data_IF_552763664692
#
_entry.id   IF_552763664692
#
_cell.length_a   1.000
_cell.length_b   1.000
_cell.length_c   1.000
_cell.angle_alpha   90.00
_cell.angle_beta   90.00
_cell.angle_gamma   90.00
#
_symmetry.space_group_name_H-M   'P 1'
#
loop_
_entity.id
_entity.type
_entity.pdbx_description
1 polymer ?
#
# COMPACT_ATOMS: atom_id res chain seq x y z
N UNK A 1 -19.75 4.48 5.60
CA UNK A 1 -20.14 5.10 4.78
C UNK A 1 -19.33 6.53 3.79
N UNK A 2 -18.23 6.61 3.86
CA UNK A 2 -17.55 7.64 3.33
C UNK A 2 -16.82 6.77 2.01
N UNK A 3 -16.71 6.35 1.47
CA UNK A 3 -16.32 5.48 0.26
C UNK A 3 -17.67 5.72 -0.92
N UNK A 4 -18.80 4.92 -0.50
CA UNK A 4 -19.67 5.00 -1.31
C UNK A 4 -20.27 6.05 -2.16
N UNK A 5 -19.85 7.18 -1.57
CA UNK A 5 -19.93 8.41 -2.22
C UNK A 5 -18.62 8.74 -3.56
N UNK A 6 -17.56 8.29 -3.05
CA UNK A 6 -16.26 8.62 -4.35
C UNK A 6 -16.26 7.15 -5.38
N UNK A 7 -16.86 6.01 -4.90
CA UNK A 7 -16.94 4.48 -5.54
C UNK A 7 -17.64 4.68 -6.70
N UNK A 8 -18.69 5.97 -7.24
CA UNK A 8 -18.85 5.68 -8.84
C UNK A 8 -18.50 7.30 -9.52
N UNK A 9 -18.16 6.81 -10.36
CA UNK A 9 -17.60 8.06 -11.21
C UNK A 9 -19.00 9.18 -11.56
N UNK A 10 -18.22 10.57 -11.12
CA UNK A 10 -19.48 11.39 -11.01
C UNK A 10 -18.43 12.82 -11.28
N UNK A 11 -19.36 13.60 -11.93
CA UNK A 11 -18.97 14.94 -12.22
C UNK A 11 -19.95 16.06 -11.72
N UNK A 12 -19.49 16.58 -10.67
CA UNK A 12 -20.04 17.92 -10.29
C UNK A 12 -19.02 19.44 -10.13
N UNK A 13 -19.76 20.61 -10.84
CA UNK A 13 -19.22 21.55 -10.41
C UNK A 13 -20.04 22.47 -9.09
N UNK A 14 -19.52 22.72 -8.25
CA UNK A 14 -19.69 23.60 -7.47
C UNK A 14 -18.71 24.88 -6.69
N UNK A 15 -19.01 26.06 -6.92
CA UNK A 15 -18.45 27.11 -5.97
C UNK A 15 -17.12 27.32 -7.04
N UNK A 16 -16.79 27.22 -8.13
CA UNK A 16 -16.10 27.33 -8.95
C UNK A 16 -14.76 26.08 -9.03
N UNK A 17 -15.66 24.67 -8.37
CA UNK A 17 -14.58 23.85 -8.59
C UNK A 17 -15.37 22.46 -9.11
N UNK A 18 -14.81 21.72 -10.20
CA UNK A 18 -15.43 20.98 -10.61
C UNK A 18 -14.65 19.45 -9.66
N UNK A 19 -15.07 18.28 -9.46
CA UNK A 19 -14.67 18.00 -8.81
C UNK A 19 -15.27 16.34 -9.51
N UNK A 20 -14.63 15.64 -9.72
CA UNK A 20 -14.58 14.17 -10.29
C UNK A 20 -14.29 13.04 -9.22
N UNK A 21 -15.24 12.05 -9.23
CA UNK A 21 -14.95 10.93 -8.57
C UNK A 21 -14.87 9.95 -9.08
N UNK A 22 -13.84 8.61 -8.80
CA UNK A 22 -13.30 7.38 -9.00
C UNK A 22 -13.10 7.88 -10.43
N UNK A 23 -12.04 8.26 -10.86
CA UNK A 23 -11.36 8.59 -11.62
C UNK A 23 -10.17 7.50 -11.87
N UNK A 24 -10.36 7.00 -13.30
CA UNK A 24 -9.21 5.83 -13.97
C UNK A 24 -7.99 7.23 -13.82
N UNK A 25 -6.97 6.30 -12.91
CA UNK A 25 -5.47 7.04 -13.29
C UNK A 25 -4.63 5.70 -14.16
N UNK A 26 -3.88 6.01 -14.64
CA UNK A 26 -2.79 5.26 -15.74
C UNK A 26 -1.34 6.16 -15.60
N UNK A 27 -0.31 5.52 -15.35
CA UNK A 27 1.09 5.92 -15.97
C UNK A 27 1.61 5.11 -16.27
N UNK A 28 1.70 4.76 -17.86
CA UNK A 28 2.20 3.62 -18.58
C UNK A 28 3.77 3.90 -18.56
N UNK A 29 4.61 4.55 -18.10
CA UNK A 29 6.04 4.65 -18.44
C UNK A 29 6.24 4.24 -16.93
N UNK A 30 5.58 4.27 -15.89
CA UNK A 30 5.54 3.65 -14.44
C UNK A 30 5.18 2.45 -14.22
N UNK A 31 4.60 2.15 -15.18
CA UNK A 31 3.90 1.14 -14.92
C UNK A 31 2.73 0.96 -13.90
N UNK A 32 1.90 1.68 -13.79
CA UNK A 32 1.30 1.87 -12.64
C UNK A 32 -0.36 2.67 -13.02
N UNK A 33 -1.38 1.84 -12.64
CA UNK A 33 -2.88 1.97 -12.76
C UNK A 33 -3.69 2.04 -11.36
N UNK A 34 -4.82 3.31 -11.19
CA UNK A 34 -5.64 2.79 -10.24
C UNK A 34 -6.40 3.67 -10.18
N UNK A 35 -7.38 4.09 -9.21
CA UNK A 35 -8.48 4.79 -8.86
C UNK A 35 -8.19 5.66 -8.13
N UNK A 36 -8.76 7.16 -8.51
CA UNK A 36 -8.53 7.95 -7.21
C UNK A 36 -10.24 8.14 -6.65
N UNK A 37 -9.86 8.41 -5.54
CA UNK A 37 -11.36 8.74 -4.55
C UNK A 37 -11.82 10.07 -5.47
N UNK A 38 -11.46 10.96 -5.71
CA UNK A 38 -11.69 12.11 -5.77
C UNK A 38 -10.60 13.46 -6.33
N UNK A 39 -10.85 14.30 -7.40
CA UNK A 39 -9.88 14.93 -7.58
C UNK A 39 -10.57 16.56 -8.32
N UNK A 40 -10.30 17.04 -7.61
CA UNK A 40 -10.74 18.41 -7.28
C UNK A 40 -10.17 19.38 -8.44
N UNK A 41 -10.81 19.60 -9.72
CA UNK A 41 -10.06 20.99 -10.43
C UNK A 41 -10.66 22.13 -10.16
N UNK A 42 -9.76 23.02 -9.81
CA UNK A 42 -9.62 24.61 -9.68
C UNK A 42 -9.15 25.09 -10.74
N UNK A 43 -10.53 25.92 -10.97
CA UNK A 43 -10.30 27.34 -11.76
C UNK A 43 -8.90 28.33 -11.75
N UNK A 44 -7.81 28.28 -13.05
CA UNK A 44 -7.05 29.03 -12.63
C UNK A 44 -7.26 30.08 -13.85
N UNK A 45 -6.11 30.85 -14.71
CA UNK A 45 -5.98 31.91 -15.67
C UNK A 45 -6.12 30.68 -17.05
N UNK A 46 -5.37 29.78 -17.23
CA UNK A 46 -4.92 29.17 -18.43
C UNK A 46 -5.47 27.88 -18.29
N UNK A 47 -6.82 27.35 -17.76
CA UNK A 47 -7.74 26.51 -17.70
C UNK A 47 -8.04 25.95 -15.98
N UNK A 48 -7.55 25.01 -16.26
CA UNK A 48 -8.15 24.17 -14.54
C UNK A 48 -6.61 23.27 -13.86
N UNK A 49 -6.46 23.12 -12.55
CA UNK A 49 -5.29 22.48 -12.03
C UNK A 49 -6.11 21.48 -11.11
N UNK A 50 -5.87 20.50 -11.27
CA UNK A 50 -6.04 19.18 -10.45
C UNK A 50 -5.39 18.93 -9.34
N UNK A 51 -6.06 18.36 -8.35
CA UNK A 51 -6.30 18.64 -6.65
C UNK A 51 -6.77 17.17 -6.41
N UNK A 52 -5.76 16.19 -6.41
CA UNK A 52 -6.06 15.03 -5.74
C UNK A 52 -6.64 14.86 -4.63
N UNK A 53 -7.78 14.23 -3.82
CA UNK A 53 -8.25 13.84 -2.83
C UNK A 53 -8.21 12.73 -2.43
N UNK A 54 -7.74 12.21 -1.06
CA UNK A 54 -7.82 10.34 -0.72
C UNK A 54 -8.67 10.36 0.14
N UNK A 55 -9.30 9.46 0.32
CA UNK A 55 -10.36 9.44 1.60
C UNK A 55 -9.94 7.94 2.56
N UNK A 56 -9.01 8.46 3.71
CA UNK A 56 -8.94 7.48 4.84
C UNK A 56 -9.91 7.47 5.96
N UNK A 57 -10.26 6.09 5.99
CA UNK A 57 -11.05 6.00 6.86
C UNK A 57 -10.55 5.64 8.12
N UNK A 58 -9.41 5.35 8.53
CA UNK A 58 -8.87 5.20 9.98
C UNK A 58 -8.17 6.58 10.29
N UNK A 59 -7.13 6.25 11.37
CA UNK A 59 -6.33 7.52 11.46
C UNK A 59 -5.13 7.48 10.90
N UNK A 60 -4.40 8.94 10.52
CA UNK A 60 -2.86 8.64 10.30
C UNK A 60 -1.75 7.91 10.89
N UNK A 61 -1.35 7.15 9.56
CA UNK A 61 -0.32 5.89 10.61
C UNK A 61 0.77 6.75 10.58
N UNK A 62 1.64 5.68 11.37
CA UNK A 62 3.48 6.11 11.47
C UNK A 62 4.13 6.23 10.26
N UNK A 63 3.52 5.52 8.98
CA UNK A 63 4.25 5.35 7.71
C UNK A 63 4.51 6.44 6.59
N UNK A 64 4.79 6.56 5.76
CA UNK A 64 4.36 7.48 4.92
C UNK A 64 3.86 7.21 3.47
N UNK A 65 3.10 5.75 3.86
CA UNK A 65 2.19 5.02 2.72
C UNK A 65 1.15 5.87 2.14
N UNK A 66 0.10 6.29 2.89
CA UNK A 66 -0.79 7.38 2.15
C UNK A 66 -0.29 8.26 1.55
N UNK A 67 0.88 9.15 2.02
CA UNK A 67 1.87 10.65 1.51
C UNK A 67 1.96 9.65 0.00
N UNK A 68 2.72 8.50 -0.25
CA UNK A 68 3.32 7.74 -1.65
C UNK A 68 2.09 7.37 -2.30
N UNK A 69 1.05 6.53 -1.81
CA UNK A 69 -0.14 6.66 -2.81
C UNK A 69 -0.74 7.60 -3.40
N UNK A 70 -0.69 9.08 -2.35
CA UNK A 70 -1.57 9.92 -3.12
C UNK A 70 -0.84 10.65 -3.98
N UNK A 71 0.55 10.78 -3.54
CA UNK A 71 2.11 11.21 -4.61
C UNK A 71 1.99 10.22 -6.01
N UNK A 72 1.62 9.51 -6.16
CA UNK A 72 1.31 7.80 -6.88
C UNK A 72 0.17 8.25 -7.98
N UNK A 73 -1.16 8.83 -6.77
CA UNK A 73 -1.96 9.33 -8.23
C UNK A 73 -1.71 10.95 -9.17
N UNK A 74 -1.03 11.36 -8.15
CA UNK A 74 -0.65 12.83 -8.44
C UNK A 74 0.17 12.67 -9.65
N UNK A 75 1.15 11.57 -10.20
CA UNK A 75 2.18 11.45 -11.01
C UNK A 75 1.27 10.86 -12.42
N UNK A 76 0.19 9.76 -12.00
CA UNK A 76 -0.41 9.50 -13.26
C UNK A 76 -1.44 10.76 -13.35
N UNK A 77 -2.02 11.53 -12.68
CA UNK A 77 -2.56 13.11 -13.38
C UNK A 77 -1.49 13.79 -14.08
N UNK A 78 -0.02 13.80 -13.55
CA UNK A 78 0.64 14.98 -14.36
C UNK A 78 1.02 13.82 -16.18
N UNK A 79 0.95 12.79 -15.73
CA UNK A 79 1.16 12.05 -17.23
C UNK A 79 -0.23 12.40 -18.02
N UNK A 80 -1.17 12.29 -17.84
CA UNK A 80 -2.50 12.33 -18.51
C UNK A 80 -3.27 13.54 -18.49
N UNK A 81 -2.92 14.31 -17.71
CA UNK A 81 -3.11 15.55 -18.16
C UNK A 81 -2.40 16.94 -18.87
N UNK A 82 -0.89 16.37 -18.42
CA UNK A 82 0.39 17.14 -19.24
C UNK A 82 0.13 18.60 -18.17
N UNK A 83 0.24 17.97 -17.04
CA UNK A 83 0.09 19.37 -16.39
C UNK A 83 0.37 19.23 -14.77
N UNK A 84 1.97 19.80 -14.23
CA UNK A 84 2.36 19.42 -12.71
C UNK A 84 1.41 20.18 -11.38
N UNK A 85 1.49 18.63 -10.71
CA UNK A 85 0.56 18.77 -9.67
C UNK A 85 1.59 18.73 -8.22
N UNK A 86 1.50 20.23 -7.55
CA UNK A 86 2.46 20.44 -6.64
C UNK A 86 2.15 20.00 -5.40
N UNK A 87 0.91 19.66 -4.81
CA UNK A 87 0.31 19.01 -3.61
C UNK A 87 -1.21 18.38 -4.24
N UNK A 88 -1.51 17.93 -3.04
CA UNK A 88 -2.71 17.21 -2.97
C UNK A 88 -3.57 16.93 -1.48
N UNK A 89 -4.67 16.31 -1.24
CA UNK A 89 -4.77 16.10 0.62
C UNK A 89 -5.22 14.74 1.24
N UNK A 90 -5.13 14.39 1.90
CA UNK A 90 -5.67 13.22 2.68
C UNK A 90 -6.75 13.79 3.75
N UNK A 91 -7.98 13.37 3.48
CA UNK A 91 -8.79 13.57 4.12
C UNK A 91 -9.56 11.93 4.76
N UNK A 92 -8.86 12.39 6.47
CA UNK A 92 -9.19 11.53 7.48
C UNK A 92 -10.40 11.66 7.61
N UNK A 93 -11.64 10.53 7.78
CA UNK A 93 -13.16 10.28 8.01
C UNK A 93 -13.10 10.07 9.57
N UNK A 94 -12.54 9.67 10.25
CA UNK A 94 -12.76 9.48 11.66
C UNK A 94 -12.43 10.76 12.33
N UNK A 95 -11.33 11.55 12.16
CA UNK A 95 -11.13 12.96 12.88
C UNK A 95 -11.65 14.03 11.79
N UNK A 96 -12.26 13.84 10.72
CA UNK A 96 -12.60 15.15 9.67
C UNK A 96 -11.69 15.95 9.16
N UNK A 97 -10.15 15.50 9.60
CA UNK A 97 -9.04 16.55 9.43
C UNK A 97 -8.86 16.69 7.76
N UNK A 98 -8.66 17.18 6.90
CA UNK A 98 -8.17 17.64 5.53
C UNK A 98 -6.68 17.74 5.95
N UNK A 99 -5.53 17.28 5.59
CA UNK A 99 -4.36 17.66 5.48
C UNK A 99 -3.63 17.46 4.29
N UNK A 100 -3.35 18.92 4.20
CA UNK A 100 -2.54 19.22 2.82
C UNK A 100 -1.22 18.19 2.63
N UNK A 101 -0.61 17.75 1.20
CA UNK A 101 0.17 17.19 1.85
C UNK A 101 1.35 17.81 0.11
N UNK A 102 2.27 18.43 0.52
CA UNK A 102 3.13 19.03 -0.92
C UNK A 102 4.24 17.82 -1.51
N UNK A 103 3.88 17.24 -2.74
CA UNK A 103 4.55 16.13 -3.38
C UNK A 103 6.27 17.36 -3.67
N UNK A 104 6.79 16.85 -2.42
CA UNK A 104 8.28 17.48 -2.89
C UNK A 104 9.28 16.55 -3.46
N UNK A 105 10.35 16.76 -3.54
CA UNK A 105 11.34 15.94 -4.33
C UNK A 105 11.22 14.99 -3.37
N UNK A 106 11.43 14.98 -2.34
CA UNK A 106 11.70 13.05 -1.74
C UNK A 106 10.39 12.69 -1.44
N UNK A 107 9.25 13.41 -1.60
CA UNK A 107 8.18 12.40 -1.40
C UNK A 107 8.49 11.64 -3.26
N UNK A 108 8.15 12.60 -3.98
CA UNK A 108 8.31 11.85 -5.57
C UNK A 108 9.87 11.04 -5.27
N UNK A 109 10.65 10.78 -4.83
CA UNK A 109 11.91 10.31 -4.81
C UNK A 109 10.91 8.99 -4.26
N UNK A 110 10.76 8.80 -3.14
CA UNK A 110 10.33 8.24 -2.23
C UNK A 110 9.00 6.92 -3.26
N UNK A 111 8.70 7.84 -3.47
CA UNK A 111 7.58 7.25 -4.29
C UNK A 111 7.44 6.57 -5.68
N UNK A 112 8.32 6.96 -6.56
CA UNK A 112 9.17 6.24 -7.73
C UNK A 112 10.11 5.01 -7.34
N UNK A 113 11.05 5.02 -6.82
CA UNK A 113 11.73 4.37 -5.61
C UNK A 113 10.63 3.06 -5.13
N UNK A 114 9.54 2.94 -4.46
CA UNK A 114 8.65 2.36 -4.07
C UNK A 114 8.01 1.54 -5.55
N UNK A 115 7.47 2.48 -5.88
CA UNK A 115 7.13 1.50 -7.43
C UNK A 115 8.10 0.57 -8.03
N UNK A 116 9.04 1.39 -8.46
CA UNK A 116 10.33 0.59 -8.96
C UNK A 116 10.76 -0.45 -8.07
N UNK A 117 10.94 -0.65 -6.70
CA UNK A 117 10.96 -2.12 -5.89
C UNK A 117 9.75 -2.92 -6.52
N UNK A 118 8.38 -2.78 -6.28
CA UNK A 118 7.67 -3.09 -6.54
C UNK A 118 7.46 -3.69 -7.72
N UNK A 119 7.56 -3.29 -8.41
CA UNK A 119 7.73 -3.60 -10.06
C UNK A 119 8.80 -4.88 -10.07
N UNK A 120 9.90 -4.69 -9.34
CA UNK A 120 11.32 -5.60 -9.43
C UNK A 120 10.75 -6.75 -8.92
N UNK A 121 10.07 -6.69 -7.77
CA UNK A 121 9.39 -8.23 -6.90
C UNK A 121 8.74 -8.56 -7.93
N UNK A 122 7.44 -8.39 -8.49
CA UNK A 122 6.70 -8.72 -9.67
C UNK A 122 7.06 -9.29 -10.64
N UNK A 123 8.35 -8.74 -11.37
CA UNK A 123 9.25 -9.18 -12.75
C UNK A 123 9.73 -10.51 -12.25
N UNK A 124 10.22 -10.48 -11.32
CA UNK A 124 11.53 -11.46 -10.57
C UNK A 124 10.59 -12.71 -10.16
N UNK A 125 8.69 -12.53 -9.97
CA UNK A 125 8.02 -13.42 -9.48
C UNK A 125 8.79 -14.10 -8.01
N UNK A 126 9.42 -13.04 -7.24
CA UNK A 126 10.43 -13.17 -5.84
C UNK A 126 9.63 -11.81 -4.92
N UNK A 127 8.95 -12.67 -3.89
CA UNK A 127 8.04 -11.42 -2.53
C UNK A 127 9.38 -11.70 -1.48
N UNK A 128 9.83 -10.87 -0.83
CA UNK A 128 10.44 -11.16 0.47
C UNK A 128 10.01 -11.90 1.69
N UNK A 129 11.10 -12.77 1.68
CA UNK A 129 10.62 -13.73 3.30
C UNK A 129 9.89 -13.13 3.89
N UNK A 130 8.72 -13.79 4.36
CA UNK A 130 7.98 -13.23 5.81
C UNK A 130 8.33 -13.23 7.03
N UNK A 131 7.95 -11.99 7.79
CA UNK A 131 8.34 -11.88 9.09
C UNK A 131 7.49 -11.85 9.55
N UNK A 132 7.32 -12.77 10.99
CA UNK A 132 5.99 -12.79 11.65
C UNK A 132 6.56 -11.38 12.74
N UNK A 133 4.70 -10.58 12.30
CA UNK A 133 4.76 -9.80 13.60
C UNK A 133 3.30 -9.58 13.91
N UNK A 134 2.69 -10.06 15.32
CA UNK A 134 1.53 -10.02 16.01
C UNK A 134 1.17 -8.96 15.38
N UNK A 135 1.46 -7.16 15.33
CA UNK A 135 0.89 -6.10 14.62
C UNK A 135 0.30 -5.97 13.38
N UNK A 136 0.85 -7.00 12.66
CA UNK A 136 0.52 -6.96 11.17
C UNK A 136 -0.09 -8.04 10.51
N UNK A 137 0.53 -9.49 10.82
CA UNK A 137 0.10 -10.65 10.78
C UNK A 137 -1.40 -11.15 11.14
N UNK A 138 -1.61 -10.80 12.84
CA UNK A 138 -2.62 -11.28 12.84
C UNK A 138 -4.05 -10.80 12.89
N UNK A 139 -4.01 -9.68 11.70
CA UNK A 139 -5.14 -9.26 11.32
C UNK A 139 -4.72 -9.30 9.65
N UNK A 140 -4.01 -9.83 9.28
CA UNK A 140 -3.68 -9.87 7.86
C UNK A 140 -4.83 -10.84 6.84
N UNK A 141 -5.51 -10.84 5.95
CA UNK A 141 -6.26 -11.81 5.08
C UNK A 141 -5.32 -12.81 4.10
N UNK A 142 -4.12 -12.32 4.33
CA UNK A 142 -3.15 -13.48 3.90
C UNK A 142 -2.62 -14.10 4.79
N UNK A 143 -2.64 -14.32 5.74
CA UNK A 143 -2.12 -14.98 6.82
C UNK A 143 -1.77 -16.45 6.97
N UNK A 144 -2.90 -17.38 5.95
CA UNK A 144 -2.86 -18.59 5.90
C UNK A 144 -2.46 -19.00 4.60
N UNK A 145 -1.99 -17.90 3.65
CA UNK A 145 -1.63 -18.47 2.21
C UNK A 145 0.08 -17.97 2.62
N UNK A 146 0.54 -16.70 3.46
CA UNK A 146 1.67 -16.29 3.53
C UNK A 146 2.57 -17.31 4.33
N UNK A 147 1.78 -18.27 5.56
CA UNK A 147 2.34 -18.61 6.28
C UNK A 147 3.48 -18.47 7.28
N UNK A 148 3.71 -17.07 7.64
CA UNK A 148 5.02 -16.45 8.58
C UNK A 148 5.35 -16.75 9.78
N UNK A 149 5.06 -17.43 10.13
CA UNK A 149 5.33 -18.50 11.69
C UNK A 149 5.94 -19.35 11.02
N UNK A 150 5.78 -20.10 10.12
CA UNK A 150 6.18 -21.13 9.44
C UNK A 150 7.82 -20.40 8.45
N UNK A 151 7.71 -19.96 7.34
CA UNK A 151 8.82 -19.35 7.31
C UNK A 151 9.94 -18.61 7.96
N UNK A 152 8.95 -17.67 8.73
CA UNK A 152 10.03 -17.00 9.58
C UNK A 152 11.23 -17.51 10.81
N UNK A 153 11.12 -19.04 10.60
CA UNK A 153 11.21 -20.11 11.61
C UNK A 153 12.78 -20.14 10.42
N UNK A 154 14.08 -19.51 11.35
CA UNK A 154 15.04 -20.11 11.02
C UNK A 154 16.02 -21.23 11.62
N UNK A 155 15.24 -22.61 11.94
CA UNK A 155 15.00 -24.05 12.12
C UNK A 155 16.18 -23.94 10.64
N UNK A 156 17.13 -24.81 11.01
CA UNK A 156 17.13 -25.73 9.61
C UNK A 156 16.93 -27.18 9.46
N UNK A 157 16.58 -27.41 8.73
CA UNK A 157 15.93 -28.73 8.44
C UNK A 157 16.34 -30.13 9.52
N UNK A 158 17.80 -29.72 9.06
CA UNK A 158 19.26 -30.73 10.08
C UNK A 158 18.68 -30.52 11.76
N UNK A 159 18.84 -29.02 12.18
CA UNK A 159 18.59 -28.77 13.53
C UNK A 159 17.31 -29.80 13.45
N UNK A 160 15.88 -29.73 13.25
CA UNK A 160 14.70 -30.53 13.65
C UNK A 160 14.86 -32.07 13.52
N UNK A 161 15.59 -32.22 12.13
CA UNK A 161 16.08 -33.48 12.21
C UNK A 161 17.53 -34.48 13.15
N UNK A 162 17.80 -33.64 13.44
CA UNK A 162 18.66 -34.04 15.30
C UNK A 162 18.27 -34.25 16.21
N UNK A 163 17.32 -33.15 16.52
CA UNK A 163 15.90 -33.46 17.15
C UNK A 163 15.21 -34.21 17.68
N UNK A 164 14.78 -34.81 16.47
CA UNK A 164 13.89 -36.33 16.47
C UNK A 164 14.54 -37.51 16.48
N UNK A 165 15.67 -37.91 16.13
CA UNK A 165 16.53 -38.40 15.78
C UNK A 165 17.48 -38.64 17.50
N UNK A 166 16.95 -37.47 18.73
CA UNK A 166 17.45 -37.98 19.76
C UNK A 166 16.41 -38.10 20.70
N UNK A 167 15.05 -37.53 20.21
CA UNK A 167 13.85 -37.96 21.04
C UNK A 167 13.68 -39.80 20.79
N UNK A 168 14.25 -40.43 19.43
CA UNK A 168 13.82 -42.28 19.23
C UNK A 168 14.73 -42.48 19.99
N UNK A 169 16.16 -42.05 20.52
CA UNK A 169 17.05 -42.73 20.94
C UNK A 169 16.71 -43.05 22.51
N UNK A 170 16.00 -42.33 23.48
CA UNK A 170 15.65 -42.18 25.26
C UNK A 170 14.63 -42.80 25.00
N UNK A 171 13.83 -43.38 24.04
CA UNK A 171 12.00 -44.08 24.09
C UNK A 171 12.40 -45.84 24.35
N UNK A 172 13.37 -46.45 24.11
CA UNK A 172 13.86 -47.99 24.58
C UNK A 172 13.66 -48.08 25.86
N UNK A 173 13.05 -48.66 26.27
CA UNK A 173 13.60 -49.31 28.26
C UNK A 173 13.95 -50.36 27.77
N UNK A 174 14.95 -50.77 28.72
CA UNK A 174 16.18 -51.86 28.73
C UNK A 174 15.16 -53.13 28.69
N UNK A 175 15.32 -54.06 27.65
CA UNK A 175 14.74 -55.17 28.38
C UNK A 175 15.35 -55.74 29.54
N UNK A 176 14.43 -56.31 30.35
CA UNK A 176 14.96 -56.99 31.88
C UNK A 176 14.97 -58.25 32.00
N UNK A 177 16.32 -58.82 31.16
CA UNK A 177 16.45 -60.21 31.27
C UNK A 177 16.23 -61.34 32.88
N UNK A 178 15.51 -62.05 33.04
CA UNK A 178 15.01 -62.83 34.13
C UNK A 178 16.15 -63.47 35.41
#
# INVERSE_FOLDING_TARGET
MLHERADKPRDERRRGVRTVTAMPLAHPGLGITGIADVVEFHEIEDGEQAFPVEYKRGRPKAHRADEVQLCAQALCLEAMLEQPIAQGALFYGETRRRTNVPFDQALRQLTRETIGATRAMLDANITPTAQYSPKRCDACSLLDLCQPKLLGRQSSVNDWLARQLKEDSEAEPPCADS
#
